data_IF_569045183162
#
_entry.id   IF_569045183162
#
_cell.length_a   1.000
_cell.length_b   1.000
_cell.length_c   1.000
_cell.angle_alpha   90.00
_cell.angle_beta   90.00
_cell.angle_gamma   90.00
#
_symmetry.space_group_name_H-M   'P 1'
#
loop_
_entity.id
_entity.type
_entity.pdbx_description
1 polymer ?
#
# COMPACT_ATOMS: atom_id res chain seq x y z
N UNK A 1 -32.25 -12.40 -0.05
CA UNK A 1 -31.03 -12.61 1.00
C UNK A 1 -30.69 -11.41 0.01
N UNK A 2 -30.98 -9.98 0.63
CA UNK A 2 -30.42 -8.90 -0.13
C UNK A 2 -28.54 -9.09 0.66
N UNK A 3 -27.50 -9.20 -0.71
CA UNK A 3 -26.06 -9.22 0.02
C UNK A 3 -25.71 -7.86 0.67
N UNK A 4 -25.76 -7.55 1.77
CA UNK A 4 -25.03 -6.47 2.43
C UNK A 4 -23.48 -5.92 1.93
N UNK A 5 -22.96 -6.88 1.27
CA UNK A 5 -21.51 -6.53 0.75
C UNK A 5 -21.68 -6.58 -0.62
N UNK A 6 -21.26 -5.52 -1.41
CA UNK A 6 -21.27 -5.72 -2.88
C UNK A 6 -19.90 -5.46 -3.28
N UNK A 7 -18.72 -6.12 -3.99
CA UNK A 7 -17.23 -6.07 -4.59
C UNK A 7 -17.83 -4.98 -5.49
N UNK A 8 -16.96 -3.71 -5.05
CA UNK A 8 -16.66 -2.90 -6.26
C UNK A 8 -15.31 -2.63 -6.55
N UNK A 9 -14.93 -3.67 -7.86
CA UNK A 9 -13.88 -3.87 -8.26
C UNK A 9 -13.32 -2.76 -8.95
N UNK A 10 -13.72 -1.45 -9.24
CA UNK A 10 -13.32 -0.07 -9.51
C UNK A 10 -13.14 0.69 -8.18
N UNK A 11 -13.42 0.25 -6.97
CA UNK A 11 -12.87 1.23 -6.00
C UNK A 11 -11.87 0.96 -5.34
N UNK A 12 -10.95 0.03 -6.02
CA UNK A 12 -10.22 -1.17 -5.17
C UNK A 12 -8.96 -0.02 -5.04
N UNK A 13 -8.50 -0.26 -4.06
CA UNK A 13 -7.56 1.16 -3.98
C UNK A 13 -5.99 0.12 -3.55
N UNK A 14 -5.19 -0.49 -4.93
CA UNK A 14 -3.80 -1.03 -5.36
C UNK A 14 -2.63 -0.41 -4.45
N UNK A 15 -2.58 1.07 -4.65
CA UNK A 15 -1.19 2.14 -4.75
C UNK A 15 -0.14 1.78 -4.28
N UNK A 16 -0.06 1.54 -2.82
CA UNK A 16 1.04 0.68 -2.15
C UNK A 16 1.62 -0.56 -3.20
N UNK A 17 0.48 -1.61 -3.29
CA UNK A 17 0.69 -2.85 -4.64
C UNK A 17 1.00 -2.54 -5.36
N UNK A 18 0.51 -1.21 -6.30
CA UNK A 18 0.79 -1.23 -7.67
C UNK A 18 2.54 -0.87 -7.64
N UNK A 19 2.79 0.35 -6.93
CA UNK A 19 4.10 0.76 -6.60
C UNK A 19 4.86 -0.38 -6.57
N UNK A 20 4.86 -1.07 -5.44
CA UNK A 20 5.73 -2.16 -5.14
C UNK A 20 6.13 -3.13 -6.19
N UNK A 21 5.17 -3.83 -6.93
CA UNK A 21 4.87 -4.75 -8.10
C UNK A 21 5.67 -4.21 -9.02
N UNK A 22 5.49 -2.91 -9.18
CA UNK A 22 5.89 -2.08 -10.72
C UNK A 22 7.54 -1.98 -9.99
N UNK A 23 8.23 -1.75 -8.67
CA UNK A 23 9.22 -1.68 -8.60
C UNK A 23 10.42 -2.52 -8.68
N UNK A 24 9.63 -3.78 -8.62
CA UNK A 24 10.33 -5.12 -8.97
C UNK A 24 10.21 -5.41 -10.06
N UNK A 25 9.44 -5.18 -10.91
CA UNK A 25 9.56 -5.23 -12.34
C UNK A 25 10.94 -4.28 -13.02
N UNK A 26 10.70 -3.03 -12.87
CA UNK A 26 11.78 -2.14 -13.13
C UNK A 26 13.43 -2.50 -12.96
N UNK A 27 13.62 -3.66 -11.33
CA UNK A 27 14.77 -4.18 -11.58
C UNK A 27 14.69 -5.74 -11.90
N UNK A 28 13.84 -5.96 -12.38
CA UNK A 28 13.76 -7.28 -12.99
C UNK A 28 14.19 -7.28 -15.00
N UNK A 29 13.44 -6.25 -15.11
CA UNK A 29 13.25 -5.58 -16.47
C UNK A 29 15.26 -4.89 -16.48
N UNK A 30 15.73 -4.50 -15.49
CA UNK A 30 17.06 -4.01 -15.80
C UNK A 30 18.13 -4.96 -15.95
N UNK A 31 17.74 -6.54 -15.41
CA UNK A 31 18.45 -7.45 -15.12
C UNK A 31 17.96 -8.31 -16.67
N UNK A 32 17.88 -7.74 -17.52
CA UNK A 32 16.88 -7.90 -18.66
C UNK A 32 16.39 -9.50 -18.00
N UNK A 33 15.53 -9.15 -17.44
CA UNK A 33 13.76 -10.30 -17.18
C UNK A 33 12.74 -9.70 -17.86
N UNK A 34 12.09 -10.01 -18.84
CA UNK A 34 11.14 -9.62 -19.82
C UNK A 34 9.59 -9.81 -18.54
N UNK A 35 8.97 -8.62 -18.03
CA UNK A 35 7.58 -8.86 -17.79
C UNK A 35 6.80 -8.66 -18.39
N UNK A 36 5.40 -9.46 -18.66
CA UNK A 36 4.71 -9.48 -19.55
C UNK A 36 3.49 -9.92 -18.51
N UNK A 37 3.18 -9.93 -17.47
CA UNK A 37 2.06 -9.82 -16.18
C UNK A 37 2.78 -9.90 -14.99
N UNK A 38 2.04 -8.92 -14.47
CA UNK A 38 1.78 -8.84 -12.80
C UNK A 38 0.47 -9.62 -12.27
N UNK A 39 0.79 -9.71 -10.94
CA UNK A 39 -0.63 -9.92 -10.35
C UNK A 39 -0.26 -10.60 -9.00
N UNK A 40 -1.21 -10.05 -8.14
CA UNK A 40 -1.26 -10.56 -6.19
C UNK A 40 -1.97 -11.89 -6.43
N UNK A 41 -1.55 -12.67 -5.27
CA UNK A 41 -2.25 -13.41 -4.92
C UNK A 41 -2.66 -13.55 -3.52
N UNK A 42 -3.93 -13.41 -3.38
CA UNK A 42 -4.42 -13.34 -2.05
C UNK A 42 -4.81 -14.85 -1.48
N UNK A 43 -4.21 -15.26 -0.37
CA UNK A 43 -4.53 -16.13 -0.09
C UNK A 43 -5.27 -16.15 1.40
N UNK A 44 -6.66 -16.44 1.40
CA UNK A 44 -7.53 -16.37 2.81
C UNK A 44 -7.85 -17.68 3.56
N UNK A 45 -6.84 -17.30 4.67
CA UNK A 45 -6.31 -18.51 6.11
C UNK A 45 -8.27 -19.33 6.27
N UNK A 46 -9.28 -18.10 6.48
CA UNK A 46 -10.80 -18.60 6.66
C UNK A 46 -11.55 -18.43 6.02
N UNK A 47 -11.44 -18.86 4.77
CA UNK A 47 -12.36 -18.07 3.92
C UNK A 47 -13.26 -19.02 3.44
N UNK A 48 -13.28 -20.21 4.43
CA UNK A 48 -14.98 -21.44 4.43
C UNK A 48 -15.91 -20.74 5.08
N UNK A 49 -15.22 -20.02 6.21
CA UNK A 49 -16.45 -19.49 7.31
C UNK A 49 -17.25 -18.62 7.26
N UNK A 50 -18.28 -18.84 7.61
CA UNK A 50 -19.55 -18.20 7.42
C UNK A 50 -19.47 -16.93 8.18
N UNK A 51 -18.64 -16.10 8.70
CA UNK A 51 -18.13 -14.98 8.56
C UNK A 51 -17.33 -14.18 7.43
N UNK A 52 -16.89 -15.05 6.98
CA UNK A 52 -15.76 -14.55 5.60
C UNK A 52 -17.12 -14.66 4.54
N UNK A 53 -17.61 -15.70 4.34
CA UNK A 53 -18.74 -15.63 3.44
C UNK A 53 -19.99 -14.33 3.41
N UNK A 54 -19.93 -13.70 4.89
CA UNK A 54 -21.18 -12.73 4.81
C UNK A 54 -20.30 -11.36 5.21
N UNK A 55 -19.19 -11.65 4.64
CA UNK A 55 -18.31 -10.16 4.02
C UNK A 55 -18.18 -9.74 2.86
N UNK A 56 -18.12 -10.99 2.02
CA UNK A 56 -18.24 -11.10 0.28
C UNK A 56 -16.63 -11.38 0.23
N UNK A 57 -16.31 -12.67 0.89
CA UNK A 57 -15.11 -13.20 0.35
C UNK A 57 -15.17 -14.46 0.57
N UNK A 58 -15.54 -15.16 -0.51
CA UNK A 58 -16.41 -16.56 -0.81
C UNK A 58 -15.33 -17.44 -1.35
N UNK A 59 -14.10 -17.10 -1.73
CA UNK A 59 -12.84 -17.74 -2.19
C UNK A 59 -11.77 -18.12 -1.55
N UNK A 60 -10.81 -19.19 -0.70
CA UNK A 60 -9.73 -19.18 -0.34
C UNK A 60 -8.54 -18.38 -1.42
N UNK A 61 -8.90 -18.78 -2.35
CA UNK A 61 -7.63 -17.61 -3.57
C UNK A 61 -8.21 -16.48 -4.01
N UNK A 62 -7.78 -15.58 -4.19
CA UNK A 62 -8.27 -14.61 -5.49
C UNK A 62 -6.78 -14.40 -5.84
N UNK A 63 -6.78 -14.21 -7.28
CA UNK A 63 -5.78 -13.51 -8.37
C UNK A 63 -6.14 -12.17 -8.46
N UNK A 64 -5.01 -10.95 -8.29
CA UNK A 64 -5.60 -9.34 -8.57
C UNK A 64 -4.62 -9.03 -9.77
N UNK A 65 -5.35 -8.78 -10.78
CA UNK A 65 -3.94 -8.12 -11.72
C UNK A 65 -3.70 -6.79 -11.50
N UNK A 66 -2.15 -6.62 -11.85
CA UNK A 66 -1.86 -5.24 -11.66
C UNK A 66 -1.25 -4.96 -12.47
N UNK A 67 -1.96 -3.51 -12.69
CA UNK A 67 -1.03 -2.31 -14.00
C UNK A 67 0.12 -2.19 -14.04
N UNK A 68 0.31 -2.15 -15.06
CA UNK A 68 1.88 -1.28 -15.03
C UNK A 68 1.99 -0.14 -15.33
N UNK A 69 2.85 0.74 -14.51
CA UNK A 69 2.49 1.98 -14.30
C UNK A 69 3.95 2.48 -15.11
N UNK A 70 3.75 3.74 -15.24
CA UNK A 70 5.37 4.22 -15.76
C UNK A 70 6.71 4.27 -14.64
N UNK A 71 7.52 3.78 -15.52
CA UNK A 71 8.86 3.65 -15.06
C UNK A 71 9.44 4.83 -13.84
N UNK A 72 9.56 6.07 -14.93
CA UNK A 72 9.89 7.10 -14.50
C UNK A 72 8.81 8.00 -13.32
N UNK A 73 7.28 7.36 -12.93
CA UNK A 73 6.34 7.15 -11.98
C UNK A 73 6.87 6.59 -10.48
N UNK A 74 7.03 5.16 -10.63
CA UNK A 74 7.62 4.26 -10.08
C UNK A 74 8.82 4.87 -9.30
N UNK A 75 9.66 5.17 -10.27
CA UNK A 75 11.46 5.69 -10.22
C UNK A 75 11.51 6.40 -8.91
N UNK A 76 10.49 7.83 -9.53
CA UNK A 76 10.40 8.91 -9.00
C UNK A 76 9.75 9.07 -7.44
N UNK A 77 8.57 8.45 -7.44
CA UNK A 77 8.73 7.82 -6.16
C UNK A 77 9.38 7.08 -5.20
N UNK A 78 9.85 6.66 -5.79
CA UNK A 78 11.05 5.67 -4.99
C UNK A 78 11.87 6.29 -4.51
N UNK A 79 12.38 7.35 -5.36
CA UNK A 79 14.05 8.42 -5.11
C UNK A 79 13.69 9.77 -4.42
N UNK A 80 12.24 9.89 -3.89
CA UNK A 80 12.16 10.97 -2.96
C UNK A 80 12.05 10.19 -2.02
N UNK A 81 11.24 8.93 -2.05
CA UNK A 81 11.37 8.66 -0.27
C UNK A 81 12.72 7.94 0.32
N UNK A 82 13.34 7.64 -0.80
CA UNK A 82 14.95 7.62 -0.40
C UNK A 82 15.33 8.64 0.11
N UNK A 83 15.07 10.13 -1.08
CA UNK A 83 15.79 11.43 0.17
C UNK A 83 15.33 11.65 1.16
N UNK A 84 13.90 11.43 1.34
CA UNK A 84 13.25 11.92 2.63
C UNK A 84 13.88 11.17 3.83
N UNK A 85 14.26 9.68 3.67
CA UNK A 85 14.84 8.81 4.59
C UNK A 85 15.93 9.24 5.25
N UNK A 86 17.20 9.39 4.02
CA UNK A 86 18.56 9.51 4.09
C UNK A 86 18.47 11.30 4.92
N UNK A 87 17.70 12.30 4.68
CA UNK A 87 17.19 13.44 5.04
C UNK A 87 17.16 13.40 6.72
N UNK A 88 15.74 12.39 6.96
CA UNK A 88 15.51 12.31 8.01
C UNK A 88 16.57 11.61 9.31
N UNK A 89 17.22 10.35 8.59
CA UNK A 89 18.71 9.82 9.18
C UNK A 89 19.61 10.84 9.82
N UNK A 90 20.56 11.67 8.99
CA UNK A 90 21.09 12.93 9.00
C UNK A 90 20.42 13.78 10.26
N UNK A 91 18.97 14.10 9.83
CA UNK A 91 18.78 15.13 10.73
C UNK A 91 18.51 14.71 12.07
N UNK A 92 18.18 13.36 12.58
CA UNK A 92 17.44 12.50 13.44
C UNK A 92 15.93 12.99 13.74
N UNK A 93 15.08 13.58 12.53
CA UNK A 93 14.15 14.32 12.69
C UNK A 93 13.36 13.91 11.10
N UNK A 94 12.01 13.43 11.46
CA UNK A 94 11.04 13.68 10.20
C UNK A 94 11.08 15.25 10.04
N UNK A 95 11.44 15.32 8.52
CA UNK A 95 11.13 16.85 7.84
C UNK A 95 10.46 16.71 6.90
N UNK A 96 9.98 15.28 6.62
CA UNK A 96 8.91 15.38 5.47
C UNK A 96 7.65 14.12 5.58
N UNK A 97 6.87 14.72 6.21
CA UNK A 97 5.81 13.77 6.63
C UNK A 97 5.05 13.45 4.81
N UNK A 98 4.56 12.00 5.20
CA UNK A 98 3.79 11.71 4.50
C UNK A 98 2.41 12.61 3.68
N UNK A 99 2.10 12.37 2.75
CA UNK A 99 1.21 12.91 2.09
C UNK A 99 -0.08 12.47 2.65
N UNK A 100 -1.62 12.72 2.49
CA UNK A 100 -2.72 12.74 2.72
C UNK A 100 -3.16 10.91 2.41
N UNK A 101 -2.41 10.70 1.02
CA UNK A 101 -2.92 9.43 0.57
C UNK A 101 -1.95 8.11 0.89
N UNK A 102 -0.84 8.87 1.36
CA UNK A 102 0.23 7.73 2.00
C UNK A 102 -0.09 7.29 3.65
N UNK A 103 -0.93 8.42 3.66
CA UNK A 103 -1.15 7.87 5.59
C UNK A 103 -2.64 7.89 5.83
N UNK A 104 -3.18 7.89 4.83
CA UNK A 104 -4.97 6.90 4.52
C UNK A 104 -5.57 8.05 5.65
N UNK A 105 -5.54 9.86 4.71
CA UNK A 105 -6.44 10.62 5.28
C UNK A 105 -6.13 10.64 6.87
N UNK A 106 -5.15 10.27 8.11
CA UNK A 106 -4.37 10.29 9.18
C UNK A 106 -4.99 8.85 9.59
N UNK A 107 -5.72 8.04 9.15
CA UNK A 107 -5.58 7.16 9.92
C UNK A 107 -4.70 5.77 9.62
N UNK A 108 -3.48 5.92 9.11
CA UNK A 108 -1.96 5.44 9.27
C UNK A 108 -1.59 5.83 10.67
N UNK A 109 -1.10 7.22 10.59
CA UNK A 109 -1.05 7.75 11.96
C UNK A 109 -1.56 7.72 13.61
N UNK A 110 -3.03 7.72 13.36
CA UNK A 110 -3.75 7.53 14.57
C UNK A 110 -3.17 5.93 14.46
N UNK A 111 -2.94 4.88 14.73
CA UNK A 111 -2.63 3.87 14.96
C UNK A 111 -2.17 2.92 14.22
N UNK A 112 -1.77 2.82 13.11
CA UNK A 112 -0.82 2.12 12.16
C UNK A 112 0.78 2.13 11.62
N UNK A 113 1.19 3.42 12.41
CA UNK A 113 2.62 3.88 12.14
C UNK A 113 3.09 3.86 13.21
N UNK A 114 3.85 2.80 13.16
CA UNK A 114 5.21 2.11 14.66
C UNK A 114 5.95 3.38 15.29
N UNK A 115 6.34 4.34 14.05
CA UNK A 115 6.96 5.45 14.30
C UNK A 115 6.48 6.66 14.01
N UNK A 116 4.83 6.81 14.81
CA UNK A 116 3.83 7.98 14.31
C UNK A 116 4.60 9.29 15.65
N UNK A 117 5.39 8.54 17.12
CA UNK A 117 5.70 9.70 17.81
C UNK A 117 6.95 10.25 17.77
N UNK A 118 7.58 9.74 15.93
CA UNK A 118 8.70 10.77 16.01
C UNK A 118 8.51 11.33 15.08
N UNK A 119 7.34 11.54 14.67
CA UNK A 119 7.00 12.27 13.01
C UNK A 119 5.89 13.64 13.68
N UNK A 120 6.20 14.79 12.94
CA UNK A 120 5.55 16.18 13.52
C UNK A 120 3.82 15.50 13.33
N UNK A 121 3.30 15.35 11.83
CA UNK A 121 2.03 14.92 11.75
C UNK A 121 1.92 13.45 12.36
N UNK A 122 2.55 12.74 13.01
CA UNK A 122 2.11 11.62 13.73
C UNK A 122 1.56 12.06 15.52
N UNK A 123 2.61 13.03 15.76
CA UNK A 123 2.33 13.58 17.50
C UNK A 123 0.99 14.04 17.34
N UNK A 124 0.48 15.14 15.71
CA UNK A 124 -1.16 15.53 16.05
C UNK A 124 -2.19 14.33 15.98
N UNK A 125 -2.04 13.61 15.18
CA UNK A 125 -3.15 12.81 15.36
C UNK A 125 -3.32 11.76 16.19
N UNK A 126 -1.99 11.75 17.30
CA UNK A 126 -1.73 10.71 18.10
C UNK A 126 -2.72 11.45 19.31
N UNK A 127 -3.12 12.82 19.05
CA UNK A 127 -3.25 13.69 20.73
C UNK A 127 -4.51 14.02 20.50
N UNK A 128 -5.50 13.89 19.23
CA UNK A 128 -6.98 13.90 18.53
C UNK A 128 -7.24 12.57 19.22
N UNK A 129 -7.35 12.91 20.36
CA UNK A 129 -8.85 11.24 20.84
C UNK A 129 -9.96 11.47 20.04
#
# INVERSE_FOLDING_TARGET
MIAVFQTMAQEVDLFDTELQLNRYRVMLEERGLSISRMQVQITVRDGGLAVAHSRGIERNTYKIPIRRLDDSDVLGYFQSKHKDLLLALEESKCTSPCDERECWEGARCKGYCEVAMFCPKGILYQQEE
#
